data_IF_673425994843
#
_entry.id   IF_673425994843
#
_cell.length_a   1.000
_cell.length_b   1.000
_cell.length_c   1.000
_cell.angle_alpha   90.00
_cell.angle_beta   90.00
_cell.angle_gamma   90.00
#
_symmetry.space_group_name_H-M   'P 1'
#
loop_
_entity.id
_entity.type
_entity.pdbx_description
1 polymer ?
#
# COMPACT_ATOMS: atom_id res chain seq x y z
N UNK A 1 -11.21 -3.94 -23.34
CA UNK A 1 -10.37 -2.64 -22.31
C UNK A 1 -9.14 -2.51 -23.56
N UNK A 2 -8.52 -1.30 -23.78
CA UNK A 2 -7.44 -1.18 -25.20
C UNK A 2 -5.91 -1.09 -24.57
N UNK A 3 -5.14 -2.19 -25.20
CA UNK A 3 -3.97 -2.07 -24.32
C UNK A 3 -2.83 -1.20 -24.50
N UNK A 4 -2.06 -0.53 -23.56
CA UNK A 4 -0.78 0.65 -23.32
C UNK A 4 -0.14 0.43 -22.90
N UNK A 5 1.11 0.40 -23.14
CA UNK A 5 2.42 -0.57 -22.11
C UNK A 5 2.10 -1.52 -21.54
N UNK A 6 1.43 -2.61 -22.04
CA UNK A 6 1.23 -3.56 -21.30
C UNK A 6 0.23 -3.66 -20.38
N UNK A 7 -0.78 -2.38 -20.53
CA UNK A 7 -1.71 -2.07 -19.51
C UNK A 7 -3.14 -2.38 -20.11
N UNK A 8 -3.80 -3.02 -19.56
CA UNK A 8 -5.63 -2.72 -19.58
C UNK A 8 -6.09 -1.78 -18.88
N UNK A 9 -6.56 -0.73 -19.70
CA UNK A 9 -7.11 0.22 -19.62
C UNK A 9 -8.51 0.63 -20.05
N UNK A 10 -9.26 0.78 -19.46
CA UNK A 10 -10.83 1.53 -19.41
C UNK A 10 -10.89 2.62 -20.45
N UNK A 11 -11.33 2.45 -21.62
CA UNK A 11 -11.62 3.45 -22.77
C UNK A 11 -11.58 4.54 -22.55
N UNK A 12 -12.66 4.93 -21.32
CA UNK A 12 -13.30 6.20 -21.02
C UNK A 12 -11.76 6.91 -20.66
N UNK A 13 -11.27 6.47 -19.33
CA UNK A 13 -9.86 6.79 -18.96
C UNK A 13 -8.91 7.04 -19.89
N UNK A 14 -8.63 6.30 -21.22
CA UNK A 14 -7.60 6.70 -21.46
C UNK A 14 -7.87 7.63 -22.73
N UNK A 15 -9.40 7.78 -23.10
CA UNK A 15 -9.71 8.71 -24.31
C UNK A 15 -10.03 9.98 -23.38
N UNK A 16 -10.13 10.19 -22.11
CA UNK A 16 -9.80 11.48 -21.26
C UNK A 16 -8.83 12.17 -21.13
N UNK A 17 -7.16 11.01 -21.05
CA UNK A 17 -5.98 11.56 -20.72
C UNK A 17 -5.28 11.73 -21.90
N UNK A 18 -5.58 10.95 -23.01
CA UNK A 18 -5.23 11.06 -24.56
C UNK A 18 -5.14 12.43 -24.95
N UNK A 19 -6.98 12.71 -25.13
CA UNK A 19 -6.98 13.78 -25.74
C UNK A 19 -7.40 14.98 -25.35
N UNK A 20 -7.19 14.96 -23.70
CA UNK A 20 -8.27 16.14 -22.81
C UNK A 20 -7.00 16.64 -21.89
N UNK A 21 -5.87 15.66 -21.41
CA UNK A 21 -5.74 16.05 -20.66
C UNK A 21 -3.87 15.90 -20.97
N UNK A 22 -3.30 15.29 -21.56
CA UNK A 22 -2.00 15.07 -21.85
C UNK A 22 -1.51 16.04 -23.43
N UNK A 23 -2.38 16.75 -24.27
CA UNK A 23 -2.10 17.71 -24.77
C UNK A 23 -2.00 19.16 -24.47
N UNK A 24 -2.62 19.29 -23.01
CA UNK A 24 -2.56 20.61 -22.78
C UNK A 24 -1.05 20.55 -21.30
N UNK A 25 -0.77 19.53 -21.35
CA UNK A 25 0.82 18.77 -20.89
C UNK A 25 2.05 18.96 -21.42
N UNK A 26 1.43 19.50 -22.96
CA UNK A 26 2.88 18.79 -23.85
C UNK A 26 3.38 17.27 -23.61
N UNK A 27 2.68 16.16 -23.12
CA UNK A 27 2.82 14.89 -22.93
C UNK A 27 2.57 14.14 -24.21
N UNK A 28 3.38 13.48 -24.47
CA UNK A 28 3.02 12.20 -25.63
C UNK A 28 2.53 10.99 -24.43
N UNK A 29 1.60 10.45 -25.61
CA UNK A 29 1.15 8.90 -24.29
C UNK A 29 1.34 8.19 -24.57
N UNK A 30 2.48 7.46 -25.54
CA UNK A 30 3.07 6.27 -25.03
C UNK A 30 4.11 6.65 -23.49
N UNK A 31 5.11 7.65 -23.95
CA UNK A 31 5.89 8.01 -22.76
C UNK A 31 4.81 7.94 -21.34
N UNK A 32 3.41 8.51 -21.29
CA UNK A 32 3.03 8.74 -20.26
C UNK A 32 2.42 7.31 -19.61
N UNK A 33 2.21 6.68 -20.49
CA UNK A 33 1.63 5.03 -20.22
C UNK A 33 2.93 3.91 -20.10
N UNK A 34 4.08 4.03 -20.73
CA UNK A 34 5.40 3.64 -20.03
C UNK A 34 5.72 4.26 -18.60
N UNK A 35 5.62 5.22 -18.36
CA UNK A 35 5.31 5.80 -16.97
C UNK A 35 4.98 5.35 -16.56
N UNK A 36 3.53 5.00 -16.28
CA UNK A 36 2.48 4.26 -15.36
C UNK A 36 3.22 2.87 -15.12
N UNK A 37 3.53 2.38 -16.08
CA UNK A 37 3.86 1.10 -16.26
C UNK A 37 5.09 0.43 -15.46
N UNK A 38 6.05 1.62 -15.76
CA UNK A 38 7.50 1.56 -14.95
C UNK A 38 6.80 1.78 -13.15
N UNK A 39 5.75 2.69 -12.80
CA UNK A 39 5.47 2.70 -11.04
C UNK A 39 4.78 1.56 -10.77
N UNK A 40 4.10 0.99 -11.70
CA UNK A 40 3.27 -0.69 -11.14
C UNK A 40 4.37 -1.81 -11.45
N UNK A 41 5.49 -1.87 -12.15
CA UNK A 41 6.27 -2.90 -11.52
C UNK A 41 7.43 -2.69 -10.64
N UNK A 42 7.32 -1.52 -9.86
CA UNK A 42 7.99 -1.05 -9.17
C UNK A 42 7.25 -1.31 -8.08
N UNK A 43 5.85 -0.81 -7.94
CA UNK A 43 5.11 -0.54 -6.65
C UNK A 43 4.36 -2.04 -6.29
N UNK A 44 3.68 -2.67 -7.17
CA UNK A 44 2.77 -4.17 -7.14
C UNK A 44 2.98 -5.38 -6.12
N UNK A 45 5.11 -5.88 -6.94
CA UNK A 45 5.06 -6.39 -6.05
C UNK A 45 5.78 -6.08 -4.14
N UNK A 46 5.65 -4.93 -4.67
CA UNK A 46 5.91 -4.17 -2.52
C UNK A 46 4.49 -4.52 -2.19
N UNK A 47 3.88 -3.89 -2.69
CA UNK A 47 2.28 -4.02 -2.47
C UNK A 47 1.74 -5.43 -1.80
N UNK A 48 1.92 -6.29 -2.87
CA UNK A 48 1.82 -7.35 -2.85
C UNK A 48 2.16 -8.16 -1.39
N UNK A 49 3.61 -8.33 -1.50
CA UNK A 49 4.88 -8.51 -0.16
C UNK A 49 4.01 -8.12 0.99
N UNK A 50 3.70 -6.72 1.13
CA UNK A 50 2.71 -6.03 2.38
C UNK A 50 1.62 -6.71 2.29
N UNK A 51 0.82 -7.05 1.35
CA UNK A 51 -0.09 -7.80 1.85
C UNK A 51 -0.42 -9.67 1.97
N UNK A 52 0.96 -9.71 1.86
CA UNK A 52 1.14 -11.86 2.45
C UNK A 52 1.65 -11.42 3.77
N UNK A 53 2.33 -9.93 4.48
CA UNK A 53 2.88 -10.21 5.51
C UNK A 53 1.61 -9.79 6.61
N UNK A 54 0.22 -8.91 5.82
CA UNK A 54 -0.92 -8.65 6.87
C UNK A 54 -1.79 -10.24 6.84
N UNK A 55 -1.65 -10.54 5.77
CA UNK A 55 -2.64 -12.22 5.96
C UNK A 55 -1.85 -12.79 7.23
N UNK A 56 -0.38 -13.20 7.36
CA UNK A 56 0.19 -13.93 7.47
C UNK A 56 0.14 -13.74 9.12
N UNK A 57 0.33 -12.21 9.49
CA UNK A 57 0.42 -11.48 10.59
C UNK A 57 -1.17 -12.35 11.17
N UNK A 58 -2.67 -11.72 11.06
CA UNK A 58 -3.95 -11.76 10.91
C UNK A 58 -3.97 -13.23 11.47
N UNK A 59 -3.85 -14.50 10.31
CA UNK A 59 -3.64 -16.10 10.63
C UNK A 59 -2.93 -15.98 11.80
N UNK A 60 -1.98 -15.66 12.31
CA UNK A 60 -0.95 -15.68 13.81
C UNK A 60 -1.71 -15.11 14.71
N UNK A 61 -2.67 -14.20 14.46
CA UNK A 61 -3.60 -13.08 15.75
C UNK A 61 -4.69 -14.14 16.36
N UNK A 62 -5.39 -14.52 14.87
CA UNK A 62 -6.44 -15.69 15.05
C UNK A 62 -5.92 -17.29 15.76
N UNK A 63 -5.34 -17.45 15.23
CA UNK A 63 -4.57 -18.80 16.25
C UNK A 63 -4.38 -18.58 17.59
N UNK A 64 -3.73 -17.50 18.10
CA UNK A 64 -3.28 -16.82 18.99
C UNK A 64 -5.08 -16.62 20.38
N UNK A 65 -5.90 -16.41 19.18
CA UNK A 65 -7.01 -15.89 19.98
C UNK A 65 -7.72 -17.48 20.06
N UNK A 66 -7.49 -18.39 18.83
CA UNK A 66 -8.59 -19.64 19.11
C UNK A 66 -7.99 -20.60 20.06
N UNK A 67 -6.66 -20.37 20.30
CA UNK A 67 -6.14 -21.22 21.47
C UNK A 67 -6.73 -20.75 22.60
N UNK A 68 -6.74 -19.83 23.14
CA UNK A 68 -7.01 -19.67 24.25
C UNK A 68 -8.42 -19.28 24.52
N UNK A 69 -9.50 -19.68 23.31
CA UNK A 69 -10.91 -20.19 23.60
C UNK A 69 -11.59 -20.25 24.84
N UNK A 70 -12.05 -19.56 25.53
CA UNK A 70 -12.33 -20.15 27.26
C UNK A 70 -11.33 -19.82 28.14
N UNK A 71 -10.52 -19.67 28.17
CA UNK A 71 -9.78 -18.95 29.09
C UNK A 71 -9.84 -17.42 29.39
N UNK A 72 -9.54 -16.58 30.52
CA UNK A 72 -9.56 -15.86 31.16
C UNK A 72 -8.35 -14.85 30.16
N UNK A 73 -9.15 -13.53 29.87
CA UNK A 73 -8.21 -12.65 28.84
C UNK A 73 -7.20 -11.94 29.86
N UNK A 74 -6.02 -11.97 28.92
CA UNK A 74 -4.42 -11.77 29.56
C UNK A 74 -3.83 -10.31 28.48
N UNK A 75 -4.21 -9.38 29.23
CA UNK A 75 -3.77 -8.17 28.55
C UNK A 75 -2.11 -8.45 28.04
N UNK A 76 -1.46 -8.95 29.16
CA UNK A 76 0.05 -8.64 28.87
C UNK A 76 0.54 -9.53 28.28
N UNK A 77 0.15 -10.57 28.35
CA UNK A 77 0.48 -12.14 27.49
C UNK A 77 -0.15 -11.79 25.48
N UNK A 78 -1.10 -10.82 25.71
CA UNK A 78 -1.46 -10.62 24.66
C UNK A 78 -0.48 -9.34 24.11
N UNK A 79 -0.03 -8.19 24.49
CA UNK A 79 0.67 -7.77 24.76
C UNK A 79 1.98 -7.76 24.00
N UNK A 80 2.79 -8.57 25.06
CA UNK A 80 3.46 -9.68 24.96
C UNK A 80 3.76 -10.43 23.04
N UNK A 81 2.69 -11.21 23.15
CA UNK A 81 2.45 -11.81 21.08
C UNK A 81 2.34 -11.10 20.65
N UNK A 82 1.72 -9.64 20.89
CA UNK A 82 1.82 -8.82 19.12
C UNK A 82 3.38 -8.22 18.66
N UNK A 83 3.77 -8.23 20.12
CA UNK A 83 5.61 -7.68 20.06
C UNK A 83 6.13 -8.70 19.27
N UNK A 84 6.16 -9.89 19.74
CA UNK A 84 7.10 -10.86 19.53
C UNK A 84 6.26 -11.17 17.88
N UNK A 85 5.77 -11.11 17.52
CA UNK A 85 5.34 -11.01 15.77
C UNK A 85 5.70 -10.02 15.06
N UNK A 86 6.12 -9.05 15.71
CA UNK A 86 6.26 -7.70 15.11
C UNK A 86 4.95 -6.78 14.36
N UNK A 87 3.81 -7.10 14.67
CA UNK A 87 2.68 -6.21 14.92
C UNK A 87 2.92 -4.79 15.83
N UNK A 88 2.87 -4.84 17.18
CA UNK A 88 3.19 -4.04 17.91
C UNK A 88 4.80 -3.67 17.82
N UNK A 89 5.08 -2.61 17.51
CA UNK A 89 6.70 -2.04 17.43
C UNK A 89 6.63 -1.38 18.81
N UNK A 90 7.85 -0.69 19.00
CA UNK A 90 8.19 0.36 20.22
C UNK A 90 8.12 1.56 19.59
N UNK A 91 7.10 2.15 20.19
CA UNK A 91 7.32 4.08 19.73
C UNK A 91 8.93 4.77 19.17
N UNK A 92 8.82 5.13 18.20
CA UNK A 92 9.99 5.83 17.61
C UNK A 92 10.55 6.82 18.96
N UNK A 93 11.78 7.26 18.30
CA UNK A 93 12.11 8.43 19.37
C UNK A 93 11.91 9.78 19.03
N UNK A 94 11.69 10.53 20.28
CA UNK A 94 10.79 12.02 20.21
C UNK A 94 11.21 12.67 18.52
N UNK A 95 10.40 13.03 17.91
CA UNK A 95 10.67 13.69 16.74
C UNK A 95 9.80 14.92 16.67
N UNK A 96 10.27 15.98 15.32
CA UNK A 96 9.51 17.31 15.60
C UNK A 96 9.19 16.82 14.03
N UNK A 97 7.95 17.43 13.51
CA UNK A 97 7.34 17.76 12.57
C UNK A 97 7.95 19.53 11.85
N UNK A 98 8.53 19.20 10.85
CA UNK A 98 8.33 20.30 9.98
C UNK A 98 7.61 20.58 8.36
N UNK A 99 7.46 21.93 8.19
CA UNK A 99 6.23 21.80 7.17
C UNK A 99 7.28 22.41 6.11
N UNK A 100 7.25 22.67 4.75
CA UNK A 100 8.10 23.47 3.84
C UNK A 100 6.97 23.78 2.60
N UNK A 101 7.41 25.20 1.97
CA UNK A 101 6.23 25.36 0.78
C UNK A 101 4.60 25.55 1.54
N UNK A 102 4.40 25.95 2.38
CA UNK A 102 3.26 25.95 2.78
C UNK A 102 2.86 27.35 3.23
N UNK A 103 1.33 27.82 2.21
CA UNK A 103 1.15 28.87 2.98
C UNK A 103 0.97 29.39 4.34
N UNK A 104 1.26 31.44 4.64
CA UNK A 104 0.98 31.49 6.03
C UNK A 104 -0.12 31.52 6.44
#
# INVERSE_FOLDING_TARGET
MPVRADLSVASVLADFLENEVLPGLGMEAPGFWHGVRRILDWAEPENRRLLAVRDDLQARIDAWHRDRKGQPYDVAAQRAFLKQIGWLVDAPAPFAIGTRNVDA
#
